data_IF_807317310973
#
_entry.id   IF_807317310973
#
_cell.length_a   1.000
_cell.length_b   1.000
_cell.length_c   1.000
_cell.angle_alpha   90.00
_cell.angle_beta   90.00
_cell.angle_gamma   90.00
#
_symmetry.space_group_name_H-M   'P 1'
#
loop_
_entity.id
_entity.type
_entity.pdbx_description
1 polymer ?
#
# COMPACT_ATOMS: atom_id res chain seq x y z
N UNK A 1 7.30 -31.83 16.46
CA UNK A 1 6.02 -31.92 15.55
C UNK A 1 5.90 -30.87 14.80
N UNK A 2 5.56 -29.75 13.54
CA UNK A 2 5.91 -28.58 13.08
C UNK A 2 5.12 -28.60 12.59
N UNK A 3 4.22 -27.30 11.93
CA UNK A 3 3.20 -26.94 10.67
C UNK A 3 3.71 -27.11 9.56
N UNK A 4 5.26 -26.95 9.75
CA UNK A 4 5.88 -26.83 8.30
C UNK A 4 5.93 -28.08 7.73
N UNK A 5 6.31 -29.55 8.23
CA UNK A 5 6.90 -30.42 7.93
C UNK A 5 6.66 -31.19 7.13
N UNK A 6 5.54 -30.14 6.18
CA UNK A 6 5.22 -30.83 4.64
C UNK A 6 5.82 -30.22 3.57
N UNK A 7 6.70 -29.33 4.10
CA UNK A 7 7.61 -28.21 2.92
C UNK A 7 9.19 -29.24 3.12
N UNK A 8 9.79 -29.68 4.00
CA UNK A 8 10.59 -29.56 4.12
C UNK A 8 11.71 -30.29 3.11
N UNK A 9 10.95 -31.62 2.42
CA UNK A 9 11.79 -32.16 1.06
C UNK A 9 11.91 -31.43 -0.07
N UNK A 10 11.35 -30.38 -0.51
CA UNK A 10 10.89 -29.71 -1.79
C UNK A 10 11.30 -28.31 -1.47
N UNK A 11 11.63 -27.60 -0.46
CA UNK A 11 12.19 -26.58 -0.07
C UNK A 11 12.23 -26.38 1.38
N UNK A 12 14.01 -27.02 1.91
CA UNK A 12 14.62 -27.40 2.89
C UNK A 12 15.07 -25.62 3.74
N UNK A 13 14.93 -25.10 2.88
CA UNK A 13 15.59 -23.70 3.16
C UNK A 13 14.07 -22.81 3.69
N UNK A 14 13.16 -22.91 3.04
CA UNK A 14 12.09 -21.96 3.35
C UNK A 14 11.30 -22.95 4.33
N UNK A 15 11.44 -24.01 4.69
CA UNK A 15 10.82 -25.32 6.03
C UNK A 15 12.09 -24.31 7.36
N UNK A 16 13.60 -24.11 7.01
CA UNK A 16 13.97 -23.62 8.35
C UNK A 16 13.53 -22.44 9.03
N UNK A 17 13.48 -21.28 7.96
CA UNK A 17 13.05 -20.31 8.65
C UNK A 17 11.42 -19.94 8.82
N UNK A 18 10.59 -21.21 8.44
CA UNK A 18 9.15 -20.85 8.74
C UNK A 18 9.34 -22.02 10.24
N UNK A 19 10.28 -22.65 9.96
CA UNK A 19 10.01 -23.36 11.69
C UNK A 19 10.29 -22.35 13.07
N UNK A 20 11.57 -21.40 12.62
CA UNK A 20 11.88 -20.38 13.63
C UNK A 20 11.27 -19.47 13.67
N UNK A 21 10.58 -19.21 13.05
CA UNK A 21 8.97 -17.76 12.44
C UNK A 21 7.99 -18.60 13.74
N UNK A 22 7.55 -20.12 13.68
CA UNK A 22 6.86 -20.69 14.42
C UNK A 22 7.06 -20.98 15.90
N UNK A 23 8.85 -21.29 16.14
CA UNK A 23 8.81 -21.07 17.65
C UNK A 23 8.75 -19.94 18.33
N UNK A 24 8.50 -18.77 17.61
CA UNK A 24 9.02 -17.12 18.53
C UNK A 24 7.78 -16.65 17.90
N UNK A 25 6.37 -17.34 18.18
CA UNK A 25 4.96 -16.74 17.44
C UNK A 25 4.54 -15.76 19.08
N UNK A 26 4.96 -17.00 20.50
CA UNK A 26 4.70 -16.08 21.82
C UNK A 26 5.80 -15.45 22.35
N UNK A 27 6.86 -15.90 22.07
CA UNK A 27 8.49 -15.21 22.24
C UNK A 27 8.54 -13.84 21.92
N UNK A 28 8.21 -13.97 20.64
CA UNK A 28 9.23 -12.30 20.27
C UNK A 28 8.08 -12.55 19.17
N UNK A 29 7.09 -11.72 19.12
CA UNK A 29 6.10 -11.51 17.95
C UNK A 29 6.68 -10.72 16.92
N UNK A 30 7.13 -9.63 17.20
CA UNK A 30 7.81 -9.06 16.11
C UNK A 30 8.75 -9.64 15.13
N UNK A 31 9.89 -10.51 16.04
CA UNK A 31 10.53 -11.37 15.17
C UNK A 31 10.20 -12.23 14.11
N UNK A 32 8.73 -12.73 15.08
CA UNK A 32 7.67 -13.80 13.94
C UNK A 32 7.52 -13.08 12.64
N UNK A 33 7.21 -11.93 13.08
CA UNK A 33 6.64 -11.13 11.89
C UNK A 33 7.98 -10.24 10.28
N UNK A 34 8.78 -10.62 10.94
CA UNK A 34 10.34 -9.96 10.04
C UNK A 34 10.66 -11.18 9.69
N UNK A 35 10.87 -12.60 10.34
CA UNK A 35 11.12 -13.89 9.91
C UNK A 35 9.77 -14.33 8.55
N UNK A 36 8.35 -14.16 9.18
CA UNK A 36 7.37 -14.17 7.94
C UNK A 36 7.50 -13.91 6.57
N UNK A 37 7.91 -12.31 6.76
CA UNK A 37 8.07 -11.36 5.81
C UNK A 37 9.42 -11.92 4.96
N UNK A 38 10.29 -12.39 6.04
CA UNK A 38 11.62 -12.97 5.15
C UNK A 38 11.85 -14.34 4.01
N UNK A 39 10.80 -15.17 5.04
CA UNK A 39 10.39 -16.43 4.09
C UNK A 39 9.82 -16.15 3.51
N UNK A 40 8.28 -15.33 3.32
CA UNK A 40 8.21 -14.67 2.33
C UNK A 40 8.47 -14.24 1.08
N UNK A 41 9.32 -13.23 1.26
CA UNK A 41 10.40 -13.05 0.50
C UNK A 41 11.32 -14.05 -0.28
N UNK A 42 11.77 -14.96 -0.12
CA UNK A 42 12.60 -16.02 -0.63
C UNK A 42 11.94 -16.61 -1.46
N UNK A 43 10.99 -17.30 -0.58
CA UNK A 43 9.46 -17.76 -1.66
C UNK A 43 9.17 -17.33 -2.99
N UNK A 44 8.98 -15.89 -2.84
CA UNK A 44 8.28 -14.90 -3.76
C UNK A 44 9.43 -15.07 -5.51
N UNK A 45 11.08 -14.79 -4.33
CA UNK A 45 11.91 -14.64 -5.52
C UNK A 45 12.38 -16.30 -6.09
N UNK A 46 11.92 -17.37 -5.36
CA UNK A 46 11.82 -18.49 -5.87
C UNK A 46 11.29 -18.70 -7.11
N UNK A 47 9.94 -18.16 -6.60
CA UNK A 47 8.99 -18.01 -7.79
C UNK A 47 9.35 -17.35 -9.12
N UNK A 48 9.95 -16.47 -9.12
CA UNK A 48 10.37 -15.62 -10.05
C UNK A 48 11.21 -16.39 -10.82
N UNK A 49 12.14 -17.00 -10.26
CA UNK A 49 13.32 -18.10 -11.10
C UNK A 49 12.31 -19.15 -11.69
N UNK A 50 11.24 -19.74 -11.32
CA UNK A 50 10.65 -20.67 -11.86
C UNK A 50 9.73 -20.77 -12.75
N UNK A 51 8.85 -20.33 -12.12
CA UNK A 51 7.51 -19.87 -12.79
C UNK A 51 7.57 -19.08 -13.91
N UNK A 52 7.52 -19.73 -15.43
CA UNK A 52 8.05 -19.33 -16.58
C UNK A 52 7.45 -18.08 -16.70
N UNK A 53 5.74 -17.85 -16.53
CA UNK A 53 4.97 -16.63 -16.63
C UNK A 53 5.09 -15.18 -16.04
N UNK A 54 6.49 -15.58 -14.74
CA UNK A 54 7.12 -14.12 -14.45
C UNK A 54 8.21 -14.19 -14.91
N UNK A 55 8.24 -12.17 -15.05
CA UNK A 55 9.85 -11.84 -15.29
C UNK A 55 10.18 -10.98 -14.64
N UNK A 56 11.51 -10.57 -14.07
CA UNK A 56 11.93 -9.88 -12.88
C UNK A 56 11.97 -8.47 -13.29
N UNK A 57 11.22 -7.97 -12.71
CA UNK A 57 11.18 -6.53 -13.22
C UNK A 57 12.27 -5.69 -13.01
N UNK A 58 12.63 -4.41 -13.17
CA UNK A 58 13.79 -3.19 -12.78
C UNK A 58 14.13 -3.18 -11.27
N UNK A 59 13.17 -3.04 -10.51
CA UNK A 59 13.49 -3.13 -8.94
C UNK A 59 13.07 -4.01 -8.64
N UNK A 60 13.70 -4.87 -7.56
CA UNK A 60 13.53 -6.35 -7.48
C UNK A 60 13.02 -6.70 -5.79
N UNK A 61 12.33 -5.35 -5.57
CA UNK A 61 12.70 -5.27 -3.77
C UNK A 61 11.22 -6.21 -3.96
N UNK A 62 10.40 -6.53 -2.40
CA UNK A 62 9.55 -7.65 -2.54
C UNK A 62 8.28 -6.68 -2.97
N UNK A 63 8.01 -5.58 -2.32
CA UNK A 63 7.15 -4.66 -2.96
C UNK A 63 6.64 -4.52 -4.57
N UNK A 64 7.87 -4.18 -4.96
CA UNK A 64 7.66 -4.46 -6.47
C UNK A 64 6.96 -5.87 -6.89
N UNK A 65 8.24 -7.14 -6.58
CA UNK A 65 7.85 -8.00 -7.13
C UNK A 65 6.43 -8.90 -6.91
N UNK A 66 5.74 -8.12 -5.57
CA UNK A 66 4.04 -8.81 -5.30
C UNK A 66 3.54 -7.72 -6.12
N UNK A 67 3.11 -6.71 -6.47
CA UNK A 67 2.47 -5.99 -7.27
C UNK A 67 2.62 -6.08 -8.76
N UNK A 68 3.56 -7.03 -8.99
CA UNK A 68 3.82 -7.16 -10.76
C UNK A 68 2.22 -7.95 -11.16
N UNK A 69 1.60 -7.64 -12.13
CA UNK A 69 0.61 -8.23 -12.62
C UNK A 69 0.32 -9.72 -12.86
N UNK A 70 1.74 -10.04 -13.19
CA UNK A 70 1.54 -11.52 -13.60
C UNK A 70 1.75 -12.59 -12.09
N UNK A 71 2.83 -11.36 -11.09
CA UNK A 71 2.51 -12.67 -10.08
C UNK A 71 1.39 -12.27 -9.43
N UNK A 72 0.60 -11.22 -8.77
CA UNK A 72 -0.75 -11.09 -8.32
C UNK A 72 -1.72 -12.06 -9.08
N UNK A 73 -1.80 -12.41 -10.68
CA UNK A 73 -2.62 -13.11 -11.27
C UNK A 73 -2.59 -14.79 -10.68
N UNK A 74 -1.38 -14.88 -10.30
CA UNK A 74 -1.14 -16.62 -9.84
C UNK A 74 -2.14 -16.68 -8.45
N UNK A 75 -2.59 -15.82 -8.03
CA UNK A 75 -3.69 -15.79 -6.48
C UNK A 75 -4.56 -15.57 -6.53
N UNK A 76 -5.86 -15.77 -5.86
CA UNK A 76 -6.78 -15.31 -5.51
C UNK A 76 -6.52 -13.83 -4.64
N UNK A 77 -8.02 -13.22 -4.88
CA UNK A 77 -7.71 -11.75 -3.76
C UNK A 77 -7.71 -12.16 -2.70
N UNK A 78 -8.46 -12.95 -1.82
CA UNK A 78 -8.24 -13.34 -0.24
C UNK A 78 -6.79 -13.62 -0.18
N UNK A 79 -6.42 -14.65 -0.71
CA UNK A 79 -4.45 -15.06 -0.92
C UNK A 79 -3.56 -13.91 -0.74
N UNK A 80 -4.01 -12.90 -1.92
CA UNK A 80 -3.18 -11.91 -2.22
C UNK A 80 -3.01 -10.66 -1.04
N UNK A 81 -4.50 -11.15 -0.05
CA UNK A 81 -4.75 -9.79 0.30
C UNK A 81 -3.79 -10.24 1.89
N UNK A 82 -3.22 -11.82 2.18
CA UNK A 82 -2.69 -11.93 3.15
C UNK A 82 -1.90 -11.78 2.95
N UNK A 83 -1.25 -12.75 2.15
CA UNK A 83 0.61 -12.55 1.33
C UNK A 83 0.86 -10.87 1.58
N UNK A 84 0.01 -9.70 1.53
CA UNK A 84 0.27 -8.43 1.53
C UNK A 84 0.58 -7.81 2.73
N UNK A 85 -0.56 -8.66 3.75
CA UNK A 85 -0.11 -8.33 5.21
C UNK A 85 0.76 -8.97 5.75
N UNK A 86 1.73 -10.25 5.09
CA UNK A 86 3.00 -10.62 5.67
C UNK A 86 3.70 -9.86 5.37
N UNK A 87 4.08 -9.03 4.26
CA UNK A 87 4.60 -7.75 4.11
C UNK A 87 4.20 -6.60 4.61
N UNK A 88 3.25 -6.00 5.16
CA UNK A 88 3.17 -4.78 5.74
C UNK A 88 3.48 -5.37 6.95
N UNK A 89 2.92 -6.35 7.80
CA UNK A 89 3.13 -6.73 9.05
C UNK A 89 4.86 -7.12 9.67
N UNK A 90 5.55 -7.39 8.71
CA UNK A 90 6.66 -7.42 8.66
C UNK A 90 7.85 -6.48 8.16
N UNK A 91 7.50 -5.44 7.55
CA UNK A 91 7.77 -4.03 7.54
C UNK A 91 7.50 -2.95 8.37
N UNK A 92 6.58 -3.20 9.00
CA UNK A 92 5.85 -2.19 10.60
C UNK A 92 6.81 -3.23 11.79
N UNK A 93 6.96 -4.29 12.07
CA UNK A 93 8.19 -4.88 12.71
C UNK A 93 9.04 -4.42 12.49
N UNK A 94 10.18 -4.35 11.18
CA UNK A 94 11.51 -4.00 11.01
C UNK A 94 11.38 -2.81 11.15
N UNK A 95 10.53 -1.93 11.56
CA UNK A 95 10.59 -0.39 11.71
C UNK A 95 10.75 0.00 13.19
N UNK A 96 10.24 -0.82 13.64
CA UNK A 96 10.23 -1.10 15.48
C UNK A 96 8.96 -0.36 15.86
N UNK A 97 8.22 -0.89 14.88
CA UNK A 97 6.40 -1.02 15.22
C UNK A 97 6.50 -2.55 16.57
N UNK A 98 5.69 -2.09 17.02
CA UNK A 98 5.37 -3.23 18.40
C UNK A 98 4.43 -3.91 17.25
N UNK A 99 4.88 -5.52 17.57
CA UNK A 99 3.26 -6.39 16.99
C UNK A 99 2.81 -7.54 17.93
N UNK A 100 1.66 -7.45 18.14
CA UNK A 100 1.28 -8.16 18.98
C UNK A 100 1.02 -9.70 18.53
N UNK A 101 0.71 -10.71 19.43
CA UNK A 101 0.48 -12.13 19.25
C UNK A 101 -0.40 -12.85 18.47
N UNK A 102 -1.66 -11.88 18.42
CA UNK A 102 -2.29 -12.21 17.38
C UNK A 102 -2.08 -11.90 15.82
N UNK A 103 -1.38 -11.08 16.17
CA UNK A 103 -0.82 -10.60 14.58
C UNK A 103 -0.09 -11.07 13.61
N UNK A 104 1.05 -11.29 14.84
CA UNK A 104 2.13 -12.50 14.86
C UNK A 104 1.88 -13.72 14.17
N UNK A 105 0.65 -13.95 14.78
CA UNK A 105 -0.08 -15.86 14.82
C UNK A 105 -0.89 -15.61 13.22
N UNK A 106 -1.54 -14.29 12.95
CA UNK A 106 -1.93 -14.21 11.83
C UNK A 106 -1.18 -14.21 10.53
N UNK A 107 0.13 -13.62 10.75
CA UNK A 107 0.97 -13.72 10.26
C UNK A 107 1.65 -15.32 9.39
N UNK A 108 1.78 -16.03 10.48
CA UNK A 108 2.28 -17.38 10.63
C UNK A 108 1.40 -18.51 9.75
N UNK A 109 -0.07 -17.88 10.13
CA UNK A 109 -1.49 -18.77 9.31
C UNK A 109 -1.25 -18.37 7.81
N UNK A 110 -1.10 -17.21 7.42
CA UNK A 110 -1.08 -16.33 6.13
C UNK A 110 0.48 -17.03 5.53
N UNK A 111 1.58 -17.07 6.14
CA UNK A 111 2.91 -17.88 5.66
C UNK A 111 2.59 -19.05 5.37
N UNK A 112 1.91 -20.23 6.26
CA UNK A 112 1.75 -21.70 5.96
C UNK A 112 0.93 -21.83 4.70
N UNK A 113 -0.14 -20.83 4.42
CA UNK A 113 -0.98 -20.73 3.29
C UNK A 113 -0.36 -20.42 2.22
N UNK A 114 0.93 -19.79 2.06
CA UNK A 114 1.60 -19.66 1.14
C UNK A 114 2.36 -20.86 0.56
N UNK A 115 2.76 -21.50 1.48
CA UNK A 115 3.78 -22.05 1.52
C UNK A 115 3.06 -23.82 1.61
N UNK A 116 1.86 -24.05 1.28
CA UNK A 116 0.91 -24.68 1.04
C UNK A 116 1.16 -24.47 -0.54
N UNK A 117 1.00 -23.57 -0.85
CA UNK A 117 0.38 -23.08 -2.10
C UNK A 117 1.42 -23.13 -3.36
N UNK A 118 2.74 -23.16 -2.75
CA UNK A 118 4.59 -23.53 -3.24
C UNK A 118 3.90 -25.02 -3.50
N UNK A 119 4.56 -25.72 -1.85
CA UNK A 119 4.02 -27.28 -1.91
C UNK A 119 3.33 -27.65 -2.95
N UNK A 120 2.01 -27.69 -3.17
CA UNK A 120 1.04 -27.80 -4.08
C UNK A 120 1.09 -28.19 -5.09
N UNK A 121 1.76 -26.44 -6.00
CA UNK A 121 1.75 -26.08 -7.33
C UNK A 121 2.84 -26.44 -7.76
N UNK A 122 4.21 -26.82 -7.13
CA UNK A 122 5.72 -26.81 -7.61
C UNK A 122 6.12 -28.07 -6.81
N UNK A 123 6.17 -28.47 -5.48
CA UNK A 123 6.82 -29.16 -5.03
C UNK A 123 6.35 -30.54 -6.15
N UNK A 124 7.68 -31.54 -5.55
CA UNK A 124 7.77 -32.67 -6.08
C UNK A 124 6.86 -33.53 -5.58
N UNK A 125 6.29 -33.34 -4.89
CA UNK A 125 5.57 -34.46 -4.61
C UNK A 125 4.37 -33.58 -3.28
N UNK A 126 2.90 -33.70 -3.91
CA UNK A 126 1.54 -33.15 -3.88
C UNK A 126 1.57 -33.96 -1.77
N UNK A 127 1.45 -32.72 -1.10
CA UNK A 127 1.40 -32.82 0.41
C UNK A 127 0.00 -33.00 0.98
N UNK A 128 0.28 -34.21 1.96
CA UNK A 128 -1.46 -34.43 2.73
C UNK A 128 -1.90 -33.40 2.80
N UNK A 129 -3.24 -33.40 2.60
CA UNK A 129 -4.02 -32.48 3.38
C UNK A 129 -3.85 -32.22 5.39
N UNK A 130 -3.08 -30.81 5.30
CA UNK A 130 -2.95 -30.52 6.91
C UNK A 130 -3.57 -29.64 7.20
N UNK A 131 -4.24 -29.83 8.42
CA UNK A 131 -4.82 -28.57 9.02
C UNK A 131 -3.73 -27.65 9.83
N UNK A 132 -3.84 -26.50 9.99
CA UNK A 132 -2.80 -25.69 10.95
C UNK A 132 -3.62 -25.93 12.39
N UNK A 133 -2.10 -26.36 13.22
CA UNK A 133 -2.52 -26.89 14.53
C UNK A 133 -1.62 -26.11 15.67
N UNK A 134 -2.61 -24.87 16.23
CA UNK A 134 -1.86 -23.74 17.41
C UNK A 134 -0.93 -24.48 18.46
N UNK A 135 -1.53 -25.40 18.59
CA UNK A 135 -1.09 -26.42 19.90
C UNK A 135 0.85 -27.31 19.51
N UNK A 136 0.58 -27.47 18.09
CA UNK A 136 2.06 -27.47 17.76
C UNK A 136 3.28 -25.82 18.20
N UNK A 137 2.69 -25.27 18.03
CA UNK A 137 3.50 -23.58 18.62
C UNK A 137 3.64 -23.57 20.23
N UNK A 138 5.31 -23.50 20.48
CA UNK A 138 5.80 -23.27 21.41
C UNK A 138 5.28 -22.01 22.57
N UNK A 139 4.44 -22.71 23.62
CA UNK A 139 3.93 -21.56 24.58
C UNK A 139 4.96 -21.64 25.87
N UNK A 140 6.13 -21.04 25.87
CA UNK A 140 7.23 -20.86 26.84
C UNK A 140 6.51 -19.77 27.89
N UNK A 141 6.53 -20.47 29.24
CA UNK A 141 6.47 -19.34 30.25
C UNK A 141 7.30 -18.19 30.10
N UNK A 142 7.04 -17.14 30.43
CA UNK A 142 7.73 -15.79 30.72
C UNK A 142 9.39 -15.77 29.92
N UNK A 143 9.44 -15.67 28.45
CA UNK A 143 10.91 -15.77 28.51
C UNK A 143 12.20 -14.84 29.20
N UNK A 144 13.16 -15.41 29.66
CA UNK A 144 14.04 -14.96 30.23
C UNK A 144 14.39 -13.45 29.12
N UNK A 145 15.10 -12.22 29.43
CA UNK A 145 15.51 -11.20 28.51
C UNK A 145 16.76 -11.83 27.48
N UNK A 146 17.59 -12.87 28.09
CA UNK A 146 18.42 -13.49 27.25
C UNK A 146 17.96 -14.29 26.45
N UNK A 147 16.41 -14.67 26.22
CA UNK A 147 15.87 -15.49 25.13
C UNK A 147 15.50 -15.06 24.36
N UNK A 148 15.14 -13.42 24.61
CA UNK A 148 14.74 -12.65 22.86
C UNK A 148 15.64 -12.25 22.39
N UNK A 149 15.55 -12.79 20.85
CA UNK A 149 16.72 -12.37 19.84
C UNK A 149 16.71 -11.09 19.67
N UNK A 150 17.71 -10.34 19.48
CA UNK A 150 18.14 -8.82 19.29
C UNK A 150 17.56 -9.14 18.14
N UNK A 151 16.35 -8.16 17.96
CA UNK A 151 15.52 -7.91 16.57
C UNK A 151 16.54 -7.56 15.39
N UNK A 152 17.37 -6.37 15.90
CA UNK A 152 18.56 -5.67 15.21
C UNK A 152 19.40 -6.70 14.43
N UNK A 153 20.39 -7.46 15.47
CA UNK A 153 20.94 -8.58 14.66
C UNK A 153 19.82 -9.26 13.99
N UNK A 154 18.90 -10.12 14.48
CA UNK A 154 17.72 -10.90 13.11
C UNK A 154 17.76 -10.50 12.18
N UNK A 155 17.41 -9.09 12.07
CA UNK A 155 17.23 -8.41 11.10
C UNK A 155 18.89 -8.51 9.76
N UNK A 156 19.68 -8.17 10.79
CA UNK A 156 20.95 -8.08 9.92
C UNK A 156 21.52 -9.50 9.34
N UNK A 157 21.13 -10.49 10.04
CA UNK A 157 21.41 -11.89 9.76
C UNK A 157 20.63 -12.18 9.07
N UNK A 158 19.05 -11.91 8.84
CA UNK A 158 18.67 -12.10 7.53
C UNK A 158 19.23 -11.84 6.36
N UNK A 159 19.67 -10.37 6.37
CA UNK A 159 19.92 -9.58 5.08
C UNK A 159 21.36 -10.05 5.05
N UNK A 160 21.88 -10.08 5.44
CA UNK A 160 23.13 -11.26 5.14
C UNK A 160 23.17 -12.40 4.22
N UNK A 161 21.96 -13.50 5.23
CA UNK A 161 21.64 -14.30 4.51
C UNK A 161 21.34 -14.83 3.49
N UNK A 162 19.69 -13.80 3.35
CA UNK A 162 19.54 -13.54 2.19
C UNK A 162 20.33 -12.89 0.78
N UNK A 163 21.11 -12.00 0.85
CA UNK A 163 22.14 -11.68 0.49
C UNK A 163 22.99 -12.62 -0.39
N UNK A 164 23.50 -13.70 0.82
CA UNK A 164 24.67 -14.46 0.09
C UNK A 164 23.98 -16.00 -0.65
N UNK A 165 22.57 -16.11 -0.44
CA UNK A 165 21.97 -16.59 -0.93
C UNK A 165 21.51 -16.06 -2.61
N UNK A 166 21.96 -15.25 -2.49
CA UNK A 166 21.10 -14.52 -3.84
C UNK A 166 22.65 -14.50 -4.94
N UNK A 167 23.32 -14.07 -3.88
CA UNK A 167 24.87 -14.49 -4.89
C UNK A 167 25.45 -15.65 -5.51
N UNK A 168 24.52 -16.88 -4.32
CA UNK A 168 25.05 -17.81 -4.82
C UNK A 168 24.25 -18.51 -6.09
N UNK A 169 23.58 -18.54 -5.86
CA UNK A 169 21.92 -18.74 -7.20
C UNK A 169 22.62 -17.94 -8.33
N UNK A 170 22.88 -16.65 -8.17
CA UNK A 170 22.98 -15.79 -9.40
C UNK A 170 24.35 -16.26 -9.75
N UNK A 171 25.60 -16.47 -9.21
CA UNK A 171 26.53 -17.14 -9.92
C UNK A 171 26.47 -18.68 -10.45
N UNK A 172 25.56 -19.74 -9.80
CA UNK A 172 25.08 -20.57 -10.71
C UNK A 172 23.73 -20.65 -11.64
N UNK A 173 23.57 -19.16 -11.90
CA UNK A 173 22.72 -19.07 -13.30
C UNK A 173 23.98 -18.38 -14.26
N UNK A 174 24.50 -17.35 -13.65
CA UNK A 174 26.10 -17.59 -15.00
C UNK A 174 26.51 -18.55 -15.14
N UNK A 175 27.13 -19.24 -14.60
CA UNK A 175 27.67 -20.59 -15.05
C UNK A 175 26.92 -21.79 -15.99
N UNK A 176 26.01 -21.78 -15.30
CA UNK A 176 24.87 -22.49 -16.80
C UNK A 176 24.37 -22.03 -17.65
N UNK A 177 24.92 -20.22 -17.87
CA UNK A 177 24.69 -19.66 -19.36
C UNK A 177 25.97 -19.85 -19.86
N UNK A 178 27.28 -19.90 -19.27
CA UNK A 178 28.11 -20.46 -20.18
C UNK A 178 28.62 -21.91 -20.29
N UNK A 179 27.73 -22.94 -19.88
CA UNK A 179 27.58 -24.08 -20.02
C UNK A 179 26.07 -25.07 -20.40
N UNK A 180 26.56 -25.10 -21.93
CA UNK A 180 25.00 -25.50 -22.58
C UNK A 180 24.59 -26.62 -21.98
N UNK A 181 25.19 -27.72 -20.95
CA UNK A 181 24.76 -28.75 -21.03
C UNK A 181 23.25 -28.47 -19.21
N UNK A 182 24.41 -27.14 -18.69
CA UNK A 182 23.34 -27.15 -17.46
C UNK A 182 22.37 -25.94 -17.61
N UNK A 183 22.75 -25.48 -19.02
CA UNK A 183 21.46 -24.60 -19.23
C UNK A 183 20.64 -25.45 -19.90
N UNK A 184 20.64 -26.73 -20.50
CA UNK A 184 19.41 -27.29 -20.88
C UNK A 184 18.62 -28.51 -19.99
N UNK A 185 19.37 -28.38 -18.70
CA UNK A 185 18.96 -28.22 -17.41
C UNK A 185 18.30 -28.04 -16.44
N UNK A 186 18.40 -26.85 -16.67
CA UNK A 186 17.87 -25.52 -15.62
C UNK A 186 16.21 -25.36 -17.12
N UNK A 187 16.64 -25.53 -17.86
CA UNK A 187 14.98 -25.35 -19.35
C UNK A 187 14.34 -26.55 -19.02
N UNK A 188 14.64 -27.48 -18.46
CA UNK A 188 13.88 -28.69 -18.58
C UNK A 188 13.34 -29.13 -17.17
N UNK A 189 13.94 -28.57 -16.21
CA UNK A 189 13.49 -28.71 -14.74
C UNK A 189 12.24 -27.12 -14.56
N UNK A 190 12.56 -25.89 -15.00
CA UNK A 190 11.29 -25.19 -15.90
C UNK A 190 10.27 -25.38 -16.70
N UNK A 191 10.80 -26.31 -17.33
CA UNK A 191 9.22 -27.39 -18.11
C UNK A 191 8.82 -28.04 -17.63
N UNK A 192 9.51 -28.83 -16.41
CA UNK A 192 8.58 -29.82 -15.70
C UNK A 192 7.57 -29.15 -14.31
N UNK A 193 8.25 -27.98 -14.06
CA UNK A 193 7.65 -27.76 -13.05
C UNK A 193 6.29 -26.87 -13.77
N UNK A 194 6.35 -26.52 -14.82
CA UNK A 194 5.13 -25.76 -15.74
C UNK A 194 4.16 -26.98 -15.86
N UNK A 195 4.65 -28.05 -16.72
CA UNK A 195 3.40 -29.16 -16.63
C UNK A 195 2.89 -29.76 -15.52
N UNK A 196 3.90 -29.85 -14.54
CA UNK A 196 3.20 -30.00 -12.96
C UNK A 196 2.15 -29.26 -12.54
N UNK A 197 2.45 -27.76 -12.83
CA UNK A 197 1.34 -26.80 -12.09
C UNK A 197 0.51 -26.90 -13.41
N UNK A 198 0.25 -26.77 -14.28
CA UNK A 198 -0.86 -27.13 -15.26
C UNK A 198 -1.82 -28.54 -15.00
N UNK A 199 -1.46 -29.19 -14.90
CA UNK A 199 -1.99 -30.36 -14.29
C UNK A 199 -2.72 -30.51 -13.04
N UNK A 200 -2.21 -29.78 -12.22
CA UNK A 200 -2.52 -29.79 -10.90
C UNK A 200 -3.55 -28.45 -10.87
N UNK A 201 -3.20 -27.70 -11.26
CA UNK A 201 -4.66 -26.51 -11.88
C UNK A 201 -5.98 -27.02 -12.39
N UNK A 202 -5.73 -27.78 -12.71
CA UNK A 202 -7.29 -28.45 -13.45
C UNK A 202 -7.92 -29.48 -12.48
N UNK A 203 -7.00 -30.12 -11.40
CA UNK A 203 -7.81 -31.19 -11.13
C UNK A 203 -7.69 -30.70 -9.17
N UNK A 204 -7.45 -29.64 -8.90
CA UNK A 204 -7.40 -29.45 -7.54
C UNK A 204 -8.02 -28.12 -7.41
N UNK A 205 -9.23 -28.73 -6.37
CA UNK A 205 -9.89 -27.22 -6.19
C UNK A 205 -9.27 -26.39 -4.57
N UNK A 206 -9.35 -25.06 -5.13
CA UNK A 206 -8.35 -24.31 -3.97
C UNK A 206 -8.58 -24.07 -2.76
N UNK A 207 -9.77 -24.07 -2.79
CA UNK A 207 -10.72 -23.60 -1.86
C UNK A 207 -10.39 -24.38 -0.32
N UNK A 208 -10.32 -25.90 -0.95
CA UNK A 208 -10.00 -27.45 -0.34
C UNK A 208 -8.55 -27.34 -0.03
N UNK A 209 -7.56 -27.52 -1.09
CA UNK A 209 -6.04 -27.30 -0.64
C UNK A 209 -5.79 -26.42 -0.12
N UNK A 210 -6.00 -25.36 0.53
CA UNK A 210 -5.45 -24.05 0.95
C UNK A 210 -6.59 -23.54 1.60
N UNK A 211 -7.19 -24.03 2.68
CA UNK A 211 -8.33 -23.84 3.41
C UNK A 211 -8.22 -22.36 4.38
N UNK A 212 -9.44 -21.24 4.62
CA UNK A 212 -8.92 -20.26 5.18
C UNK A 212 -8.46 -20.53 6.65
N UNK A 213 -7.55 -19.84 7.30
CA UNK A 213 -7.14 -20.19 8.38
C UNK A 213 -7.72 -18.47 9.82
N UNK A 214 -7.31 -17.93 8.85
CA UNK A 214 -8.84 -16.69 9.53
C UNK A 214 -9.28 -15.91 8.46
N UNK A 215 -10.53 -15.73 9.03
CA UNK A 215 -12.07 -15.12 8.51
C UNK A 215 -11.66 -14.54 7.19
N UNK A 216 -12.41 -13.73 6.33
CA UNK A 216 -11.84 -12.91 5.72
C UNK A 216 -12.67 -11.30 5.75
N UNK A 217 -13.53 -11.15 7.33
CA UNK A 217 -13.78 -10.21 8.03
C UNK A 217 -12.56 -9.77 9.17
N UNK A 218 -11.78 -11.11 9.54
CA UNK A 218 -11.21 -10.60 10.31
C UNK A 218 -9.70 -10.30 9.46
N UNK A 219 -9.40 -10.50 8.86
CA UNK A 219 -8.05 -10.48 7.33
C UNK A 219 -8.67 -8.88 7.06
N UNK A 220 -9.64 -8.32 6.67
CA UNK A 220 -9.81 -7.29 6.42
C UNK A 220 -9.61 -6.09 7.22
N UNK A 221 -10.43 -6.51 9.06
CA UNK A 221 -10.01 -5.69 9.64
C UNK A 221 -8.91 -5.18 9.26
N UNK A 222 -7.45 -6.36 9.97
CA UNK A 222 -6.58 -6.10 10.31
C UNK A 222 -5.78 -5.21 9.09
N UNK A 223 -6.16 -5.86 7.77
CA UNK A 223 -5.24 -4.61 6.70
C UNK A 223 -5.76 -3.28 6.78
N UNK A 224 -7.03 -3.00 6.93
CA UNK A 224 -7.70 -1.88 7.44
C UNK A 224 -6.93 -0.94 8.66
N UNK A 225 -7.27 -1.56 9.50
CA UNK A 225 -6.47 -1.38 10.43
C UNK A 225 -4.68 -0.87 11.04
N UNK A 226 -3.83 -1.59 9.87
CA UNK A 226 -2.63 -1.69 9.44
C UNK A 226 -2.32 -0.58 8.39
N UNK A 227 -3.43 -0.57 7.43
CA UNK A 227 -2.96 0.93 6.63
C UNK A 227 -3.72 2.23 7.25
N UNK A 228 -4.42 2.35 8.26
CA UNK A 228 -4.76 3.48 9.10
C UNK A 228 -3.40 3.91 10.53
N UNK A 229 -3.11 2.51 10.80
CA UNK A 229 -1.61 2.73 11.71
C UNK A 229 -0.40 3.41 10.97
N UNK A 230 -0.87 2.55 9.32
CA UNK A 230 0.91 3.73 8.76
C UNK A 230 0.54 5.28 8.39
N UNK A 231 -0.95 5.77 8.68
CA UNK A 231 -1.26 6.56 8.98
C UNK A 231 -1.05 7.67 9.87
N UNK A 232 -1.29 7.16 10.75
CA UNK A 232 -0.76 7.40 11.97
C UNK A 232 -1.62 7.61 13.50
N UNK A 233 -3.15 6.62 13.10
CA UNK A 233 -4.39 6.46 13.36
C UNK A 233 -3.79 5.11 14.09
N UNK A 234 -2.60 5.50 14.99
CA UNK A 234 -2.20 4.42 16.13
C UNK A 234 -3.27 3.70 17.21
N UNK A 235 -3.95 4.42 17.81
CA UNK A 235 -5.09 4.54 19.18
C UNK A 235 -6.53 4.62 18.50
N UNK A 236 -7.20 3.48 18.52
CA UNK A 236 -8.67 3.31 17.96
C UNK A 236 -9.12 2.30 19.34
N UNK A 237 -10.24 3.31 19.47
CA UNK A 237 -10.88 3.03 20.62
C UNK A 237 -12.04 2.27 20.65
N UNK A 238 -12.89 0.89 20.91
CA UNK A 238 -13.71 0.43 20.34
C UNK A 238 -15.27 1.50 21.27
N UNK A 239 -16.07 1.55 20.31
CA UNK A 239 -17.65 2.52 20.56
C UNK A 239 -17.34 3.95 20.86
N UNK A 240 -16.14 4.67 20.15
CA UNK A 240 -15.37 5.50 19.60
C UNK A 240 -15.27 5.79 18.26
N UNK A 241 -13.87 5.21 17.89
CA UNK A 241 -13.12 5.00 16.82
C UNK A 241 -14.03 4.14 15.77
N UNK A 242 -14.16 2.81 16.55
CA UNK A 242 -14.34 1.52 16.11
C UNK A 242 -15.78 1.57 16.20
N UNK A 243 -16.92 1.36 15.51
CA UNK A 243 -18.33 0.89 15.72
C UNK A 243 -18.95 1.96 16.34
N UNK A 244 -18.91 2.93 16.10
CA UNK A 244 -19.16 4.52 16.33
C UNK A 244 -20.86 3.79 16.47
N UNK A 245 -21.37 4.03 17.43
CA UNK A 245 -23.16 4.07 16.91
C UNK A 245 -23.54 5.57 16.41
N UNK A 246 -23.98 6.04 15.60
CA UNK A 246 -24.79 7.03 14.88
C UNK A 246 -25.92 6.99 15.19
N UNK A 247 -27.04 7.62 14.93
CA UNK A 247 -28.24 7.81 15.10
C UNK A 247 -28.96 8.76 13.73
N UNK A 248 -30.02 8.92 13.48
CA UNK A 248 -30.67 9.21 12.43
C UNK A 248 -30.86 8.25 11.43
N UNK A 249 -29.86 7.26 11.22
CA UNK A 249 -30.27 6.28 10.06
C UNK A 249 -31.88 6.28 9.44
N UNK A 250 -31.85 6.30 8.07
CA UNK A 250 -33.20 5.91 7.80
C UNK A 250 -33.97 4.85 7.57
N UNK A 251 -35.40 4.94 8.29
CA UNK A 251 -36.06 3.96 8.81
C UNK A 251 -35.64 2.36 7.65
N UNK A 252 -35.72 2.80 6.47
CA UNK A 252 -36.04 2.04 5.30
C UNK A 252 -34.74 0.72 5.03
N UNK A 253 -33.54 1.57 5.62
CA UNK A 253 -32.24 0.69 5.52
C UNK A 253 -31.77 0.51 6.72
N UNK A 254 -32.54 1.36 8.15
CA UNK A 254 -32.08 0.46 9.50
C UNK A 254 -33.52 0.37 10.32
N UNK A 255 -34.34 0.05 10.83
CA UNK A 255 -35.31 -0.33 11.78
C UNK A 255 -35.39 0.92 12.86
N UNK A 256 -34.07 0.21 13.08
CA UNK A 256 -33.71 1.04 14.35
C UNK A 256 -33.59 2.46 14.36
N UNK A 257 -33.26 3.20 13.63
CA UNK A 257 -33.14 4.84 13.23
C UNK A 257 -31.22 4.88 13.70
N UNK A 258 -30.79 3.49 14.16
CA UNK A 258 -29.09 3.64 14.37
C UNK A 258 -28.30 2.97 13.26
N UNK A 259 -27.08 3.42 13.57
CA UNK A 259 -26.29 2.97 12.94
C UNK A 259 -24.91 2.89 13.45
N UNK A 260 -23.84 1.50 13.39
CA UNK A 260 -22.83 1.39 13.69
C UNK A 260 -21.63 1.91 12.65
N UNK A 261 -20.96 2.81 12.91
CA UNK A 261 -20.02 3.16 11.68
C UNK A 261 -18.90 2.35 11.92
N UNK A 262 -17.98 1.43 11.15
CA UNK A 262 -17.06 0.66 11.50
C UNK A 262 -15.82 1.21 12.01
N UNK A 263 -15.42 2.85 11.23
CA UNK A 263 -14.21 3.61 11.51
C UNK A 263 -14.68 5.34 11.73
N UNK A 264 -14.42 6.08 12.73
CA UNK A 264 -14.76 7.62 12.60
C UNK A 264 -13.36 7.88 12.74
N UNK A 265 -12.79 8.57 12.00
CA UNK A 265 -11.20 9.13 11.94
C UNK A 265 -11.55 10.95 12.84
N UNK A 266 -11.40 10.95 13.89
CA UNK A 266 -11.43 12.13 14.93
C UNK A 266 -10.12 13.40 14.66
N UNK A 267 -11.01 14.23 14.71
CA UNK A 267 -9.53 15.46 15.23
C UNK A 267 -9.34 16.15 16.24
N UNK A 268 -8.40 16.87 16.45
CA UNK A 268 -8.42 17.20 17.64
C UNK A 268 -8.90 18.62 18.94
N UNK A 269 -9.79 18.45 17.75
CA UNK A 269 -11.17 19.70 17.93
C UNK A 269 -11.84 18.64 18.72
N UNK A 270 -12.21 17.14 18.40
CA UNK A 270 -13.38 16.15 18.29
C UNK A 270 -14.16 16.15 17.88
N UNK A 271 -14.15 16.83 16.01
CA UNK A 271 -15.02 17.00 15.47
C UNK A 271 -14.79 15.78 14.34
N UNK A 272 -15.11 14.91 13.47
CA UNK A 272 -14.98 14.14 12.69
C UNK A 272 -14.73 14.57 11.27
N UNK A 273 -13.26 14.24 11.03
CA UNK A 273 -12.69 14.16 9.72
C UNK A 273 -12.86 13.22 8.67
N UNK A 274 -13.05 11.79 8.90
CA UNK A 274 -13.33 10.62 7.92
C UNK A 274 -14.00 10.27 8.46
N UNK A 275 -14.86 8.95 8.05
CA UNK A 275 -16.08 7.84 8.07
C UNK A 275 -14.93 6.86 7.01
N UNK A 276 -15.24 5.74 7.56
CA UNK A 276 -14.43 5.08 6.72
C UNK A 276 -15.52 3.64 6.77
N UNK A 277 -15.97 3.01 5.60
CA UNK A 277 -16.78 1.83 5.88
C UNK A 277 -16.07 0.90 4.69
N UNK A 278 -16.26 -0.15 5.69
CA UNK A 278 -15.55 -1.47 5.31
C UNK A 278 -16.36 -2.82 4.91
N UNK A 279 -16.10 -2.91 3.65
CA UNK A 279 -16.99 -3.98 2.97
C UNK A 279 -16.17 -5.54 2.76
N UNK A 280 -16.91 -6.58 2.62
CA UNK A 280 -16.05 -8.09 2.23
C UNK A 280 -15.07 -7.72 1.04
N UNK A 281 -13.94 -7.94 1.17
CA UNK A 281 -12.98 -8.47 0.38
C UNK A 281 -13.20 -9.05 -0.83
N UNK A 282 -13.92 -9.93 -1.16
CA UNK A 282 -14.65 -10.54 -2.48
C UNK A 282 -15.75 -9.96 -2.88
N UNK A 283 -16.27 -8.23 -2.11
CA UNK A 283 -17.26 -7.58 -3.06
C UNK A 283 -16.57 -6.11 -3.60
N UNK A 284 -17.07 -5.68 -4.40
CA UNK A 284 -16.62 -4.59 -4.49
C UNK A 284 -16.96 -3.64 -3.61
N UNK A 285 -15.91 -2.20 -3.31
CA UNK A 285 -16.21 -1.18 -1.76
C UNK A 285 -17.02 -0.68 -2.44
N UNK A 286 -17.75 -1.14 -3.80
CA UNK A 286 -18.51 0.63 -4.19
C UNK A 286 -20.05 0.43 -3.55
N UNK A 287 -20.33 -1.12 -3.45
CA UNK A 287 -21.58 -1.56 -2.41
C UNK A 287 -21.92 -0.90 -1.52
N UNK A 288 -20.46 -0.48 -0.63
CA UNK A 288 -20.32 0.33 0.91
C UNK A 288 -21.02 2.08 0.54
N UNK A 289 -20.92 2.72 -0.81
CA UNK A 289 -20.65 4.15 -0.49
C UNK A 289 -22.23 4.43 -0.14
N UNK A 290 -22.64 3.89 -0.44
CA UNK A 290 -24.46 4.70 -0.13
C UNK A 290 -24.31 4.52 2.10
N UNK A 291 -24.47 3.38 2.00
CA UNK A 291 -23.78 3.34 3.84
C UNK A 291 -23.21 4.32 3.88
N UNK A 292 -22.10 4.24 3.50
CA UNK A 292 -21.12 5.35 3.94
C UNK A 292 -21.29 6.67 4.00
N UNK A 293 -22.06 6.91 2.88
CA UNK A 293 -22.88 8.39 2.66
C UNK A 293 -23.83 8.77 3.84
N UNK A 294 -24.89 7.62 4.07
CA UNK A 294 -25.48 7.95 5.09
C UNK A 294 -25.03 8.36 6.64
N UNK A 295 -24.15 7.46 7.03
CA UNK A 295 -22.89 7.56 8.10
C UNK A 295 -22.06 8.94 8.13
N UNK A 296 -21.87 9.67 7.12
CA UNK A 296 -22.31 10.85 6.96
C UNK A 296 -22.59 11.56 7.63
N UNK A 297 -23.57 11.30 7.12
CA UNK A 297 -25.18 12.74 6.81
C UNK A 297 -25.38 12.74 8.59
N UNK A 298 -25.50 10.94 9.22
CA UNK A 298 -25.95 11.34 10.60
C UNK A 298 -24.45 12.03 11.49
N UNK A 299 -23.30 11.94 11.21
CA UNK A 299 -22.03 12.30 11.57
C UNK A 299 -22.34 13.92 11.59
N UNK A 300 -22.73 14.49 10.31
CA UNK A 300 -22.81 16.10 10.76
C UNK A 300 -24.14 16.36 11.16
N UNK A 301 -25.29 15.51 11.56
CA UNK A 301 -26.05 15.86 12.21
C UNK A 301 -25.69 16.42 13.45
N UNK A 302 -24.87 14.91 14.06
CA UNK A 302 -24.67 15.02 15.30
C UNK A 302 -23.70 16.12 15.77
N UNK A 303 -22.82 16.38 14.89
CA UNK A 303 -21.25 16.83 15.33
C UNK A 303 -21.51 17.93 14.61
N UNK A 304 -22.21 18.52 13.66
CA UNK A 304 -22.43 19.73 12.99
C UNK A 304 -20.91 20.13 11.57
N UNK A 305 -20.14 18.90 11.83
CA UNK A 305 -19.05 18.61 10.54
C UNK A 305 -19.17 17.34 9.42
N UNK A 306 -19.38 17.58 8.25
CA UNK A 306 -19.23 16.87 7.64
C UNK A 306 -18.11 16.08 7.23
N UNK A 307 -17.96 15.03 7.56
CA UNK A 307 -16.45 13.97 7.55
C UNK A 307 -16.46 13.69 5.65
N UNK A 308 -15.35 13.41 5.67
CA UNK A 308 -14.70 12.84 4.20
C UNK A 308 -14.95 11.30 4.33
N UNK A 309 -15.65 10.80 3.11
CA UNK A 309 -16.22 9.46 2.90
C UNK A 309 -14.88 8.57 2.49
N UNK A 310 -14.38 7.49 3.51
CA UNK A 310 -13.97 6.49 2.84
C UNK A 310 -14.79 5.34 2.28
N UNK A 311 -14.52 4.17 1.88
CA UNK A 311 -14.87 2.88 1.26
C UNK A 311 -13.79 1.81 0.85
N UNK A 312 -13.61 1.03 1.82
CA UNK A 312 -12.64 0.14 1.44
C UNK A 312 -12.81 -1.30 0.97
N UNK A 313 -12.42 -2.25 0.71
CA UNK A 313 -12.42 -4.15 1.03
C UNK A 313 -11.55 -4.22 1.39
N UNK A 314 -10.52 -3.61 2.32
CA UNK A 314 -8.70 -3.84 2.31
C UNK A 314 -7.81 -3.70 1.15
N UNK A 315 -8.47 -4.25 0.20
CA UNK A 315 -7.47 -4.12 -1.47
C UNK A 315 -7.52 -2.70 -2.34
N UNK A 316 -9.27 -2.23 -2.34
CA UNK A 316 -9.37 -1.11 -3.01
C UNK A 316 -10.23 0.06 -2.32
N UNK A 317 -9.57 0.80 -1.63
CA UNK A 317 -9.68 2.01 -0.99
C UNK A 317 -10.25 3.36 -1.84
N UNK A 318 -11.63 3.46 -1.64
CA UNK A 318 -11.75 4.91 -2.20
C UNK A 318 -12.25 6.26 -1.11
N UNK A 319 -11.95 7.08 -1.88
CA UNK A 319 -12.03 8.52 -0.88
C UNK A 319 -13.34 8.93 -1.94
N UNK A 320 -14.52 9.75 -1.52
CA UNK A 320 -15.74 10.90 -1.70
C UNK A 320 -15.36 11.80 -0.93
N UNK A 321 -15.42 13.14 -1.27
CA UNK A 321 -15.47 14.39 -0.75
C UNK A 321 -16.79 14.97 -1.44
N UNK A 322 -17.87 14.57 -0.93
CA UNK A 322 -18.86 14.81 -1.54
C UNK A 322 -19.18 16.27 -1.80
N UNK A 323 -18.73 17.10 -0.80
CA UNK A 323 -19.06 18.62 -0.94
C UNK A 323 -17.75 19.35 -2.02
N UNK A 324 -17.40 18.40 -2.57
CA UNK A 324 -16.18 19.09 -3.95
C UNK A 324 -15.85 18.52 -4.82
N UNK A 325 -15.96 17.25 -4.62
CA UNK A 325 -15.02 16.27 -5.82
C UNK A 325 -15.87 15.38 -6.03
N UNK A 326 -15.64 14.25 -7.18
CA UNK A 326 -16.01 12.67 -7.34
C UNK A 326 -15.49 11.82 -6.27
N UNK A 327 -16.13 10.66 -6.27
CA UNK A 327 -15.32 8.91 -5.81
C UNK A 327 -14.25 9.17 -6.52
N UNK A 328 -13.06 8.35 -5.96
CA UNK A 328 -11.70 8.21 -6.61
C UNK A 328 -11.13 7.00 -5.73
N UNK A 329 -10.80 5.97 -6.76
CA UNK A 329 -9.73 5.39 -5.51
C UNK A 329 -8.55 5.88 -5.44
N UNK A 330 -7.97 5.57 -4.08
CA UNK A 330 -6.84 5.79 -3.84
C UNK A 330 -6.13 4.85 -2.97
N UNK A 331 -4.83 4.95 -2.86
CA UNK A 331 -4.03 4.09 -2.29
C UNK A 331 -3.56 3.41 -1.10
N UNK A 332 -4.44 4.36 -0.27
CA UNK A 332 -4.84 4.58 1.39
C UNK A 332 -5.10 5.56 2.07
N UNK A 333 -5.35 5.55 3.09
CA UNK A 333 -5.59 6.39 4.21
C UNK A 333 -4.64 7.81 4.13
N UNK A 334 -5.89 8.34 4.79
CA UNK A 334 -4.92 9.97 5.07
C UNK A 334 -4.81 9.98 6.06
N UNK A 335 -3.36 10.77 6.67
CA UNK A 335 -3.07 11.29 8.18
C UNK A 335 -4.11 12.72 8.35
N UNK A 336 -4.22 12.38 10.04
CA UNK A 336 -4.69 13.53 10.71
C UNK A 336 -4.90 14.94 9.86
N UNK A 337 -3.59 15.67 9.94
CA UNK A 337 -2.94 16.55 9.21
C UNK A 337 -3.82 16.66 7.68
N UNK A 338 -3.92 15.96 6.91
CA UNK A 338 -3.94 16.10 5.74
C UNK A 338 -5.68 15.69 5.92
N UNK A 339 -6.41 15.10 6.66
CA UNK A 339 -7.56 14.81 6.59
C UNK A 339 -8.32 16.55 7.19
N UNK A 340 -7.61 17.11 7.81
CA UNK A 340 -7.84 18.22 8.23
C UNK A 340 -7.82 19.59 7.54
N UNK A 341 -6.69 19.72 6.78
CA UNK A 341 -6.58 20.24 5.64
C UNK A 341 -7.53 19.87 4.38
N UNK A 342 -8.14 18.92 4.17
CA UNK A 342 -9.02 18.78 3.08
C UNK A 342 -10.22 19.17 3.49
N UNK A 343 -10.59 19.89 4.79
CA UNK A 343 -12.04 19.58 5.42
C UNK A 343 -11.49 21.24 5.39
N UNK A 344 -10.43 22.20 5.58
CA UNK A 344 -10.25 23.29 5.89
C UNK A 344 -10.41 23.85 4.78
N UNK A 345 -9.72 23.81 3.59
CA UNK A 345 -9.94 23.71 1.99
C UNK A 345 -11.47 23.54 1.43
N UNK A 346 -12.28 23.25 2.24
CA UNK A 346 -13.79 23.85 1.88
C UNK A 346 -13.87 24.90 1.98
N UNK A 347 -13.30 25.88 2.63
CA UNK A 347 -13.49 27.28 3.20
C UNK A 347 -12.48 27.92 2.06
N UNK A 348 -11.09 27.52 2.29
CA UNK A 348 -9.72 28.26 2.28
C UNK A 348 -9.53 28.51 0.42
N UNK A 349 -10.11 27.68 -0.54
CA UNK A 349 -9.74 27.16 -1.58
C UNK A 349 -10.90 28.63 -2.10
N UNK A 350 -9.74 29.08 -2.95
CA UNK A 350 -10.45 29.98 -3.83
C UNK A 350 -10.47 29.88 -5.81
N UNK A 351 -10.91 30.80 -6.32
CA UNK A 351 -11.54 30.12 -7.96
C UNK A 351 -10.24 30.50 -8.72
N UNK A 352 -9.59 29.35 -9.15
CA UNK A 352 -8.10 29.33 -9.93
C UNK A 352 -8.72 30.40 -11.25
N UNK A 353 -9.88 30.45 -11.70
CA UNK A 353 -10.12 31.36 -12.87
C UNK A 353 -9.81 32.64 -13.07
N UNK A 354 -10.02 32.77 -11.68
CA UNK A 354 -10.02 34.52 -11.12
C UNK A 354 -8.28 34.96 -10.63
N UNK A 355 -7.32 33.92 -10.81
CA UNK A 355 -6.48 34.68 -10.21
C UNK A 355 -5.85 35.29 -11.30
N UNK A 356 -4.86 36.13 -11.00
CA UNK A 356 -3.95 36.94 -11.85
C UNK A 356 -2.45 36.82 -11.59
N UNK A 357 -2.14 35.57 -12.86
CA UNK A 357 -0.98 35.34 -13.23
C UNK A 357 -0.18 36.25 -12.92
N UNK A 358 1.10 36.12 -12.26
CA UNK A 358 2.33 36.80 -12.51
C UNK A 358 2.46 36.90 -13.31
N UNK A 359 3.05 38.11 -14.63
CA UNK A 359 3.62 38.13 -15.65
C UNK A 359 5.34 38.17 -15.94
N UNK A 360 6.15 38.34 -14.85
CA UNK A 360 7.59 38.07 -14.53
C UNK A 360 7.88 36.64 -14.31
N UNK A 361 7.26 35.77 -14.33
CA UNK A 361 7.12 34.38 -14.09
C UNK A 361 7.06 33.79 -15.57
N UNK A 362 5.39 33.82 -15.96
CA UNK A 362 5.47 33.28 -17.54
C UNK A 362 4.11 34.83 -18.02
N UNK A 363 4.10 35.65 -18.82
CA UNK A 363 4.02 36.65 -19.60
C UNK A 363 3.39 36.54 -20.79
N UNK A 364 3.88 35.14 -21.46
CA UNK A 364 3.69 34.86 -23.12
C UNK A 364 2.00 34.53 -23.56
N UNK A 365 1.56 35.34 -24.04
CA UNK A 365 0.03 35.20 -24.64
C UNK A 365 -0.69 33.89 -24.55
N UNK A 366 1.00 32.70 -25.11
CA UNK A 366 0.40 31.33 -25.21
C UNK A 366 0.72 30.86 -23.62
N UNK A 367 1.61 30.96 -22.68
CA UNK A 367 1.71 30.67 -21.35
C UNK A 367 0.35 30.85 -20.74
N UNK A 368 -0.20 32.12 -20.88
CA UNK A 368 -1.20 32.52 -19.85
C UNK A 368 -2.24 31.82 -20.56
N UNK A 369 -2.63 31.81 -21.76
CA UNK A 369 -3.55 31.01 -22.20
C UNK A 369 -3.75 29.38 -21.46
N UNK A 370 -2.32 28.74 -21.49
CA UNK A 370 -2.50 27.22 -21.38
C UNK A 370 -2.84 27.45 -19.62
N UNK A 371 -2.34 28.60 -18.73
CA UNK A 371 -2.74 28.46 -17.16
C UNK A 371 -3.80 28.72 -17.21
N UNK A 372 -4.53 29.53 -17.98
CA UNK A 372 -6.21 29.45 -17.77
C UNK A 372 -6.89 28.51 -18.24
N UNK A 373 -6.59 27.49 -19.07
CA UNK A 373 -7.15 26.62 -19.73
C UNK A 373 -6.54 25.22 -18.76
N UNK A 374 -5.67 25.19 -17.91
CA UNK A 374 -5.64 24.61 -16.91
C UNK A 374 -6.40 24.98 -15.63
N UNK A 375 -6.35 26.31 -15.12
CA UNK A 375 -7.04 26.64 -14.54
C UNK A 375 -9.44 26.33 -14.31
N UNK A 376 -9.49 26.39 -15.98
CA UNK A 376 -10.94 26.15 -16.15
C UNK A 376 -11.00 24.15 -16.56
N UNK A 377 -10.15 23.57 -16.67
CA UNK A 377 -9.94 22.42 -16.60
C UNK A 377 -10.07 21.54 -15.08
N UNK A 378 -9.58 22.28 -14.68
CA UNK A 378 -9.60 22.11 -12.59
C UNK A 378 -10.46 22.14 -11.95
N UNK A 379 -11.26 23.36 -11.95
CA UNK A 379 -12.14 24.04 -11.36
C UNK A 379 -13.67 23.59 -12.28
N UNK A 380 -14.83 23.63 -11.70
CA UNK A 380 -16.37 23.55 -12.02
C UNK A 380 -16.90 24.42 -10.91
N UNK A 381 -18.15 25.00 -11.64
CA UNK A 381 -19.20 25.29 -10.27
C UNK A 381 -20.45 24.58 -10.45
N UNK A 382 -21.01 24.55 -9.59
CA UNK A 382 -22.45 23.30 -9.10
C UNK A 382 -23.46 24.43 -9.65
N UNK A 383 -24.63 23.79 -9.41
CA UNK A 383 -25.76 24.76 -9.82
C UNK A 383 -26.38 25.62 -8.62
N UNK A 384 -25.70 25.55 -7.37
CA UNK A 384 -25.33 26.53 -6.44
C UNK A 384 -24.45 27.43 -6.16
N UNK A 385 -23.50 27.76 -7.35
CA UNK A 385 -22.28 28.72 -7.57
C UNK A 385 -20.87 28.57 -6.69
N UNK A 386 -21.61 27.05 -5.99
CA UNK A 386 -20.26 26.50 -5.48
C UNK A 386 -19.00 25.97 -5.89
N UNK A 387 -17.92 26.17 -5.62
CA UNK A 387 -17.20 25.09 -6.59
C UNK A 387 -16.30 24.19 -6.33
N UNK A 388 -16.26 23.27 -7.10
CA UNK A 388 -16.19 22.05 -7.35
C UNK A 388 -14.80 21.75 -7.71
N UNK A 389 -14.16 20.47 -7.76
CA UNK A 389 -13.50 19.82 -8.08
C UNK A 389 -13.98 19.30 -9.88
N UNK A 390 -12.95 19.59 -11.08
CA UNK A 390 -13.29 19.10 -12.17
C UNK A 390 -12.27 18.13 -12.73
N UNK A 391 -11.92 17.65 -13.49
CA UNK A 391 -10.05 16.96 -13.63
C UNK A 391 -9.36 17.37 -12.54
N UNK A 392 -8.58 16.46 -12.63
CA UNK A 392 -7.17 16.14 -11.99
C UNK A 392 -5.87 16.42 -12.56
N UNK A 393 -5.88 15.76 -13.51
CA UNK A 393 -5.17 16.30 -14.73
C UNK A 393 -5.02 16.66 -15.80
N UNK A 394 -3.82 17.45 -16.34
CA UNK A 394 -3.90 18.19 -17.40
C UNK A 394 -2.90 17.67 -18.34
N UNK A 395 -2.94 18.17 -19.68
CA UNK A 395 -1.57 17.94 -20.62
C UNK A 395 -1.78 19.32 -21.75
N UNK A 396 -0.22 19.56 -21.34
CA UNK A 396 0.36 20.68 -22.32
C UNK A 396 1.24 20.50 -22.66
N UNK A 397 1.04 20.26 -24.24
CA UNK A 397 2.00 20.07 -25.76
C UNK A 397 2.38 21.47 -25.46
N UNK A 398 3.97 21.61 -25.49
CA UNK A 398 4.73 22.95 -26.04
C UNK A 398 6.04 22.45 -26.38
N UNK A 399 6.26 23.35 -27.23
CA UNK A 399 7.55 23.16 -28.48
C UNK A 399 8.97 23.44 -27.58
N UNK A 400 9.93 23.05 -27.49
CA UNK A 400 10.74 22.92 -26.54
C UNK A 400 11.51 24.62 -26.87
N UNK A 401 12.07 25.46 -25.66
CA UNK A 401 12.62 26.84 -25.92
C UNK A 401 10.94 27.45 -25.77
N UNK A 402 9.95 27.29 -25.55
CA UNK A 402 8.59 27.99 -25.45
C UNK A 402 8.37 28.71 -24.44
N UNK A 403 8.86 28.03 -23.51
CA UNK A 403 9.12 28.25 -21.59
C UNK A 403 8.66 27.20 -20.99
N UNK A 404 8.06 26.30 -20.94
CA UNK A 404 7.84 25.25 -20.41
C UNK A 404 8.08 25.46 -18.58
N UNK A 405 9.16 25.32 -18.14
CA UNK A 405 9.65 26.00 -16.85
C UNK A 405 8.97 26.66 -16.37
N UNK A 406 8.81 28.00 -17.11
CA UNK A 406 7.88 29.26 -16.64
C UNK A 406 6.50 28.51 -16.19
N UNK A 407 6.33 28.32 -17.55
CA UNK A 407 4.79 28.33 -17.15
C UNK A 407 4.37 26.98 -16.26
N UNK A 408 5.37 25.99 -15.68
CA UNK A 408 5.27 25.36 -14.53
C UNK A 408 5.24 26.12 -13.30
N UNK A 409 6.57 27.15 -13.06
CA UNK A 409 6.09 27.68 -12.10
C UNK A 409 5.06 28.37 -11.39
N UNK A 410 4.35 28.97 -12.89
CA UNK A 410 3.37 30.19 -12.76
C UNK A 410 1.83 29.28 -12.11
N UNK A 411 1.90 27.83 -12.72
CA UNK A 411 0.42 27.24 -12.47
C UNK A 411 1.11 26.72 -10.89
N UNK A 412 2.13 26.81 -10.62
CA UNK A 412 2.17 26.48 -9.07
C UNK A 412 2.42 27.38 -7.86
N UNK A 413 2.62 28.61 -8.50
CA UNK A 413 2.46 29.37 -7.79
C UNK A 413 0.42 30.19 -7.81
N UNK A 414 0.01 29.76 -8.80
CA UNK A 414 -1.19 29.96 -8.44
C UNK A 414 -2.10 29.04 -7.99
N UNK A 415 -1.42 27.70 -7.96
CA UNK A 415 -2.47 26.50 -7.09
C UNK A 415 -1.74 26.69 -5.90
N UNK A 416 -0.85 26.43 -4.94
CA UNK A 416 -0.48 27.30 -3.73
C UNK A 416 -1.09 28.30 -3.32
N UNK A 417 -1.58 29.68 -4.36
CA UNK A 417 -1.98 30.87 -3.47
C UNK A 417 -3.26 30.85 -3.32
N UNK A 418 -4.22 30.16 -4.34
CA UNK A 418 -5.54 29.20 -4.02
C UNK A 418 -5.83 28.49 -3.35
N UNK A 419 -4.88 27.74 -2.56
CA UNK A 419 -5.09 26.69 -1.58
C UNK A 419 -5.23 25.79 -1.68
N UNK A 420 -5.05 24.72 -3.42
CA UNK A 420 -5.71 23.89 -4.26
C UNK A 420 -4.44 22.90 -3.76
N UNK A 421 -3.07 22.87 -3.68
CA UNK A 421 -2.04 22.40 -3.35
C UNK A 421 -0.95 22.75 -2.50
N UNK A 422 -0.51 21.70 -1.30
CA UNK A 422 0.13 21.92 -0.18
C UNK A 422 1.60 21.48 -0.55
N UNK A 423 2.17 20.18 -0.99
CA UNK A 423 3.34 19.58 -1.91
C UNK A 423 3.07 19.78 -2.50
N UNK A 424 3.97 19.86 -4.21
CA UNK A 424 4.38 19.66 -5.24
C UNK A 424 5.81 18.76 -5.50
N UNK A 425 5.24 17.76 -6.32
CA UNK A 425 6.55 17.20 -6.68
C UNK A 425 6.94 17.32 -8.38
N UNK A 426 8.10 17.94 -8.56
CA UNK A 426 8.49 18.40 -9.97
C UNK A 426 8.78 16.67 -10.42
N UNK A 427 8.95 16.10 -11.64
CA UNK A 427 9.72 14.95 -11.84
C UNK A 427 10.59 15.37 -13.77
N UNK A 428 11.70 15.16 -13.78
CA UNK A 428 12.32 15.17 -14.89
C UNK A 428 13.32 14.23 -15.11
N UNK A 429 13.66 13.85 -16.82
CA UNK A 429 14.39 12.68 -16.58
C UNK A 429 15.36 12.79 -16.05
N UNK A 430 16.50 13.52 -15.98
CA UNK A 430 18.03 13.88 -16.00
C UNK A 430 18.51 14.93 -14.67
N UNK A 431 19.20 14.23 -13.66
CA UNK A 431 19.82 15.32 -13.06
C UNK A 431 20.01 16.79 -12.53
N UNK A 432 20.85 16.95 -14.13
CA UNK A 432 21.17 18.45 -14.75
C UNK A 432 19.23 19.33 -15.17
N UNK A 433 18.80 18.61 -15.64
CA UNK A 433 17.36 18.74 -16.00
C UNK A 433 16.48 19.53 -14.32
N UNK A 434 16.49 18.39 -13.53
CA UNK A 434 15.82 18.56 -12.17
C UNK A 434 16.94 19.61 -11.49
N UNK A 435 18.22 19.99 -11.29
CA UNK A 435 18.81 21.28 -10.82
C UNK A 435 18.49 22.56 -11.53
N UNK A 436 18.36 22.33 -12.94
CA UNK A 436 17.86 23.58 -13.60
C UNK A 436 16.14 23.63 -13.48
N UNK A 437 15.67 23.27 -12.92
CA UNK A 437 14.33 23.53 -13.14
C UNK A 437 14.02 23.82 -11.39
N UNK A 438 15.07 23.17 -10.34
CA UNK A 438 14.84 23.63 -8.96
C UNK A 438 15.01 25.29 -8.68
N UNK A 439 16.34 25.29 -9.83
CA UNK A 439 16.89 26.97 -8.95
C UNK A 439 16.00 27.88 -9.83
N UNK A 440 15.38 27.84 -11.37
CA UNK A 440 14.64 28.36 -11.48
C UNK A 440 13.94 28.66 -11.34
N UNK A 441 12.60 27.67 -10.16
CA UNK A 441 11.51 27.52 -9.16
C UNK A 441 12.05 28.28 -7.86
N UNK A 442 13.27 28.48 -7.67
CA UNK A 442 13.83 29.00 -6.53
C UNK A 442 14.01 30.83 -6.70
N UNK A 443 14.18 31.20 -8.15
CA UNK A 443 14.16 32.51 -8.27
C UNK A 443 13.21 32.87 -8.97
N UNK A 444 11.58 32.29 -9.14
CA UNK A 444 10.38 32.73 -9.36
C UNK A 444 9.67 32.55 -8.01
N UNK A 445 10.03 31.45 -7.19
CA UNK A 445 9.04 31.45 -5.96
C UNK A 445 9.76 31.39 -5.00
N UNK A 446 10.99 32.14 -4.63
CA UNK A 446 11.30 32.23 -3.18
C UNK A 446 11.24 32.18 -1.88
N UNK A 447 9.12 32.26 -2.06
CA UNK A 447 9.00 31.83 -0.36
C UNK A 447 8.09 30.68 -0.55
N UNK A 448 8.34 29.73 -1.21
CA UNK A 448 8.47 28.60 -1.18
C UNK A 448 9.75 27.44 -0.76
N UNK A 449 9.65 26.63 0.24
CA UNK A 449 11.13 25.74 0.64
C UNK A 449 11.19 24.86 -0.72
N UNK A 450 12.43 24.24 -1.21
CA UNK A 450 12.62 23.62 -2.02
C UNK A 450 13.70 22.34 -1.73
N UNK A 451 13.56 20.84 -1.89
CA UNK A 451 14.66 20.36 -2.16
C UNK A 451 15.11 19.45 -3.44
N UNK A 452 16.10 18.81 -3.59
CA UNK A 452 16.45 17.61 -4.66
C UNK A 452 16.62 16.73 -3.85
N UNK A 453 15.79 15.58 -4.68
CA UNK A 453 16.38 13.99 -4.12
C UNK A 453 17.05 13.56 -4.49
N UNK A 454 17.56 13.71 -5.77
CA UNK A 454 19.04 13.91 -6.22
C UNK A 454 20.34 13.98 -5.40
N UNK A 455 20.65 14.90 -4.50
CA UNK A 455 21.38 15.31 -3.92
C UNK A 455 21.21 15.57 -2.34
N UNK A 456 19.68 15.29 -2.03
CA UNK A 456 19.50 15.56 -0.45
C UNK A 456 18.02 14.36 0.04
N UNK A 457 18.36 14.08 1.08
CA UNK A 457 17.25 13.52 1.92
C UNK A 457 16.08 14.15 2.20
N UNK A 458 14.70 13.40 1.89
CA UNK A 458 13.42 14.26 1.91
C UNK A 458 13.35 14.33 3.54
N UNK A 459 12.93 15.58 3.64
CA UNK A 459 12.72 16.72 4.61
C UNK A 459 10.91 16.71 4.96
N UNK A 460 10.40 16.33 5.87
CA UNK A 460 9.02 17.04 6.11
C UNK A 460 8.54 17.95 6.10
N UNK A 461 9.18 19.33 6.26
CA UNK A 461 9.02 20.37 6.21
C UNK A 461 9.11 21.08 4.61
N UNK A 462 9.13 20.52 3.77
CA UNK A 462 9.42 21.13 2.31
C UNK A 462 8.18 20.90 1.63
N UNK A 463 8.08 22.20 0.42
CA UNK A 463 7.09 21.99 -0.27
C UNK A 463 7.04 22.05 -1.65
N UNK A 464 8.23 21.91 -2.44
CA UNK A 464 8.20 22.08 -3.56
C UNK A 464 9.65 20.72 -3.57
N UNK A 465 9.26 19.72 -3.84
CA UNK A 465 10.61 18.60 -4.14
C UNK A 465 10.58 18.38 -5.78
N UNK A 466 11.88 18.23 -5.92
CA UNK A 466 12.59 17.70 -7.77
C UNK A 466 13.14 16.08 -7.06
N UNK A 467 12.86 15.80 -8.34
CA UNK A 467 13.27 14.25 -8.38
C UNK A 467 13.54 13.68 -9.54
N UNK A 468 14.42 12.89 -9.81
CA UNK A 468 14.00 12.10 -11.21
C UNK A 468 13.23 10.52 -11.01
N UNK A 469 13.07 9.86 -12.34
CA UNK A 469 12.51 8.82 -12.39
C UNK A 469 12.81 7.50 -11.41
N UNK A 470 13.94 7.58 -11.65
CA UNK A 470 15.13 6.10 -10.71
C UNK A 470 14.86 6.59 -9.29
N UNK A 471 14.63 8.05 -8.73
CA UNK A 471 14.97 8.50 -7.59
C UNK A 471 14.43 8.72 -6.83
N UNK A 472 12.79 8.44 -7.11
CA UNK A 472 11.17 8.67 -6.50
C UNK A 472 11.28 7.26 -6.20
#
# INVERSE_FOLDING_TARGET
>A
MSNFNFINTDFPELYTDAIEAEKLVFISPTSTAVLCRSTFENGVNWLYDHEAKLSRPWRSDLSTLIHEPAFSALFNRTLFSELNLIRKTGNAAAHGTKINEQDALACLKYLFRFLRFLAIYYGNTTPETQVFDEALIPTFQTPTPDQQPSLQQLITDLELKNKAFREAEHAQIQLAKENTALKAELEQQRLDIAKRKAEREKSLDVGTAIPLLVSEAETRRRYIDLSLKECGWTHLEEGRDLEYEVSGMPLSTNPSGKGYVDYVLWGDNGLPLAVVEAKKTMSSPKKGKHQAELYANCLEVMHGQRPLIFYSNGFETYLWDDLFSPERQVQGFYSKDELQLLINRRATRTNLREFKVNTAIAGRAYQLEAIKRVAENTVSINKQGQLRSRARQSLLVMATGSGKTRTAAALVDMLVKCHWVKRVLFLADRNALVTQAKNAFNEYLPHLTSIDLTEQKEDDGTRLVFSTYPTI
#
